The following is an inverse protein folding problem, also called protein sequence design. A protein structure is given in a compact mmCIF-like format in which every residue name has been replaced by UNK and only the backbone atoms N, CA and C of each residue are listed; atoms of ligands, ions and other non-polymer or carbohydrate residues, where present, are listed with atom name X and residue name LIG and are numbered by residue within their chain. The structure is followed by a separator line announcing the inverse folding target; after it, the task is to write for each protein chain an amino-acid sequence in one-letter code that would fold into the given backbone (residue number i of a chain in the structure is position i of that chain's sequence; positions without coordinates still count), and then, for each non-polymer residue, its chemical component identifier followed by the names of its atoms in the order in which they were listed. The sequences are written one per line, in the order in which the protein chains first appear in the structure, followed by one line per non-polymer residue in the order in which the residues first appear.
data_IF_096147804028
#
_entry.id   IF_096147804028
#
_cell.length_a   1.000
_cell.length_b   1.000
_cell.length_c   1.000
_cell.angle_alpha   90.00
_cell.angle_beta   90.00
_cell.angle_gamma   90.00
#
_symmetry.space_group_name_H-M   'P 1'
#
loop_
_entity.id
_entity.type
_entity.pdbx_description
1 polymer ?
#
# COMPACT_ATOMS: atom_id res chain seq x y z
N UNK A 1 15.50 29.26 -10.02
CA UNK A 1 15.96 27.95 -10.16
C UNK A 1 15.37 27.00 -9.26
N UNK A 2 15.42 26.97 -7.97
CA UNK A 2 15.21 26.44 -7.09
C UNK A 2 13.87 25.28 -6.46
N UNK A 3 12.91 26.62 -7.08
CA UNK A 3 11.22 25.81 -6.79
C UNK A 3 10.70 25.41 -8.38
N UNK A 4 11.92 25.30 -9.23
CA UNK A 4 11.51 24.45 -10.12
C UNK A 4 12.72 22.56 -10.24
N UNK A 5 13.78 22.90 -9.58
CA UNK A 5 14.15 22.03 -8.79
C UNK A 5 13.61 20.92 -8.11
N UNK A 6 13.19 21.75 -7.09
CA UNK A 6 11.93 21.10 -5.99
C UNK A 6 10.97 20.27 -6.76
N UNK A 7 10.17 20.86 -7.53
CA UNK A 7 8.90 20.26 -8.12
C UNK A 7 9.44 19.18 -9.08
N UNK A 8 10.85 19.34 -10.26
CA UNK A 8 11.33 17.87 -10.71
C UNK A 8 11.74 16.61 -9.61
N UNK A 9 12.26 17.38 -8.57
CA UNK A 9 12.59 15.83 -8.10
C UNK A 9 10.92 15.26 -6.99
N UNK A 10 10.16 16.56 -7.10
CA UNK A 10 8.93 15.76 -6.51
C UNK A 10 8.40 14.65 -7.55
N UNK A 11 8.28 15.18 -8.68
CA UNK A 11 7.33 14.42 -9.70
C UNK A 11 8.23 13.05 -10.31
N UNK A 12 9.56 13.03 -10.20
CA UNK A 12 10.53 12.10 -10.53
C UNK A 12 10.54 11.25 -9.30
N UNK A 13 10.34 11.52 -7.99
CA UNK A 13 9.80 10.25 -6.98
C UNK A 13 8.84 10.03 -7.13
N UNK A 14 7.80 10.47 -7.47
CA UNK A 14 6.29 10.01 -7.11
C UNK A 14 6.63 9.28 -8.38
N UNK A 15 7.03 9.27 -9.68
CA UNK A 15 6.99 8.27 -10.74
C UNK A 15 7.66 7.06 -10.34
N UNK A 16 8.80 7.14 -9.98
CA UNK A 16 9.51 5.94 -8.94
C UNK A 16 8.93 5.16 -8.16
N UNK A 17 8.68 6.10 -6.94
CA UNK A 17 7.17 5.27 -6.18
C UNK A 17 6.60 4.66 -6.38
N UNK A 18 5.52 5.04 -7.73
CA UNK A 18 4.72 4.87 -8.32
C UNK A 18 4.62 3.53 -9.09
N UNK A 19 6.30 3.56 -9.96
CA UNK A 19 6.17 2.09 -10.74
C UNK A 19 6.82 0.85 -9.69
N UNK A 20 7.60 1.01 -8.73
CA UNK A 20 8.17 0.60 -7.67
C UNK A 20 7.20 -0.01 -6.83
N UNK A 21 5.92 0.82 -6.33
CA UNK A 21 5.03 0.04 -5.17
C UNK A 21 3.84 -0.84 -6.11
N UNK A 22 3.49 -0.31 -7.13
CA UNK A 22 2.96 -1.32 -8.71
C UNK A 22 3.21 -2.88 -8.58
N UNK A 23 4.74 -2.98 -9.03
CA UNK A 23 5.47 -4.06 -9.03
C UNK A 23 5.59 -4.84 -8.00
N UNK A 24 5.97 -4.27 -6.70
CA UNK A 24 5.91 -5.04 -5.60
C UNK A 24 4.67 -5.35 -5.14
N UNK A 25 3.52 -4.69 -5.16
CA UNK A 25 2.14 -5.17 -5.35
C UNK A 25 1.80 -6.67 -6.42
N UNK A 26 2.31 -6.76 -7.35
CA UNK A 26 1.95 -7.29 -8.16
C UNK A 26 2.75 -8.29 -8.11
N UNK A 27 4.58 -8.74 -7.19
CA UNK A 27 5.13 -9.68 -7.20
C UNK A 27 4.57 -10.26 -5.52
N UNK A 28 3.80 -9.47 -5.00
CA UNK A 28 3.45 -9.60 -3.71
C UNK A 28 2.12 -10.26 -3.52
N UNK A 29 1.19 -9.55 -5.01
CA UNK A 29 -0.13 -10.17 -4.88
C UNK A 29 -0.47 -11.51 -5.07
N UNK A 30 -0.52 -12.27 -5.26
CA UNK A 30 -0.73 -13.70 -5.07
C UNK A 30 -0.69 -14.61 -4.12
N UNK A 31 0.24 -14.12 -3.50
CA UNK A 31 0.51 -13.61 -1.66
C UNK A 31 -0.72 -13.39 -0.74
N UNK A 32 -0.56 -12.46 -1.52
CA UNK A 32 -2.10 -11.21 -0.70
C UNK A 32 -3.52 -11.93 -0.39
N UNK A 33 -3.88 -12.76 -1.85
CA UNK A 33 -5.27 -13.03 -2.11
C UNK A 33 -5.69 -14.15 -1.43
N UNK A 34 -4.77 -15.30 -2.06
CA UNK A 34 -5.12 -16.55 -2.11
C UNK A 34 -5.01 -17.61 -0.40
N UNK A 35 -6.14 -18.04 0.09
CA UNK A 35 -6.12 -18.46 1.20
C UNK A 35 -5.01 -19.92 1.19
N UNK A 36 -4.84 -20.43 0.40
CA UNK A 36 -3.81 -21.35 0.06
C UNK A 36 -2.52 -21.58 0.54
N UNK A 37 -2.06 -19.80 0.43
CA UNK A 37 -0.89 -19.40 0.44
C UNK A 37 -0.68 -18.77 2.06
N UNK A 38 -1.53 -18.84 2.97
CA UNK A 38 -1.67 -18.10 4.23
C UNK A 38 -0.58 -17.81 5.07
N UNK A 39 0.25 -18.96 5.16
CA UNK A 39 1.43 -18.70 6.19
C UNK A 39 2.56 -18.45 5.62
N UNK A 40 3.18 -18.42 4.20
CA UNK A 40 3.76 -17.87 3.44
C UNK A 40 3.91 -16.51 3.17
N UNK A 41 2.68 -16.28 3.33
CA UNK A 41 1.70 -14.40 2.72
C UNK A 41 1.91 -13.98 3.72
N UNK A 42 1.75 -14.20 5.36
CA UNK A 42 2.04 -13.08 6.05
C UNK A 42 3.06 -12.40 6.06
N UNK A 43 3.96 -13.09 6.34
CA UNK A 43 5.61 -12.36 6.52
C UNK A 43 6.29 -11.36 4.71
N UNK A 44 5.62 -12.09 4.26
CA UNK A 44 6.05 -11.42 1.99
C UNK A 44 4.79 -10.15 2.30
N UNK A 45 3.93 -10.46 3.03
CA UNK A 45 2.67 -9.29 2.89
C UNK A 45 3.04 -8.16 4.31
N UNK A 46 3.75 -8.51 5.06
CA UNK A 46 4.34 -7.58 5.94
C UNK A 46 5.41 -6.57 5.61
N UNK A 47 6.18 -7.15 4.92
CA UNK A 47 7.51 -6.69 4.18
C UNK A 47 7.03 -6.11 3.07
N UNK A 48 6.44 -6.35 2.35
CA UNK A 48 6.29 -5.66 1.11
C UNK A 48 4.84 -4.41 1.22
N UNK A 49 4.27 -4.58 2.11
CA UNK A 49 3.22 -3.16 2.35
C UNK A 49 3.47 -2.51 3.60
N UNK A 50 4.29 -2.76 4.86
CA UNK A 50 5.27 -2.02 5.39
C UNK A 50 6.16 -1.13 4.69
N UNK A 51 6.83 -1.36 3.89
CA UNK A 51 8.06 -1.03 2.77
C UNK A 51 7.85 0.00 1.85
N UNK A 52 6.24 -0.60 1.40
CA UNK A 52 5.09 0.48 0.32
C UNK A 52 4.94 1.37 0.90
N UNK A 53 4.59 1.53 2.64
CA UNK A 53 3.48 2.49 3.13
C UNK A 53 4.74 3.29 4.04
N UNK A 54 5.85 2.73 4.15
CA UNK A 54 7.04 3.67 4.85
C UNK A 54 7.49 4.39 3.78
N UNK A 55 7.75 4.03 2.41
CA UNK A 55 8.61 4.89 2.06
C UNK A 55 7.51 6.13 1.22
N UNK A 56 6.54 5.48 0.97
CA UNK A 56 5.50 6.60 0.69
C UNK A 56 4.87 7.19 1.74
N UNK A 57 4.63 7.17 2.72
CA UNK A 57 4.42 8.26 4.11
C UNK A 57 5.51 9.10 4.49
N UNK A 58 7.04 8.70 4.37
CA UNK A 58 8.43 9.00 4.93
C UNK A 58 8.33 10.25 3.73
N UNK A 59 8.13 10.25 2.28
CA UNK A 59 8.51 10.93 1.35
C UNK A 59 7.19 12.20 1.44
N UNK A 60 6.35 11.51 1.25
CA UNK A 60 5.08 12.51 1.57
C UNK A 60 5.15 13.75 2.46
N UNK A 61 5.66 13.11 3.64
CA UNK A 61 5.74 13.95 4.57
C UNK A 61 6.93 14.99 4.69
N UNK A 62 8.33 14.32 4.30
CA UNK A 62 9.31 15.30 3.83
C UNK A 62 8.99 16.66 2.87
N UNK A 63 8.20 16.28 1.59
CA UNK A 63 7.89 17.42 0.62
C UNK A 63 6.64 18.01 1.38
N UNK A 64 5.43 17.97 2.11
CA UNK A 64 4.45 18.36 2.46
C UNK A 64 3.97 18.57 3.65
N UNK A 65 4.67 18.12 4.61
CA UNK A 65 4.14 18.27 6.17
C UNK A 65 3.38 17.81 6.62
N UNK A 66 2.40 17.47 5.38
CA UNK A 66 1.05 16.66 6.04
C UNK A 66 0.50 15.13 6.70
N UNK A 67 0.30 15.20 7.34
CA UNK A 67 0.07 13.17 8.03
C UNK A 67 -0.46 12.82 7.42
N UNK A 68 -1.12 11.80 7.20
CA UNK A 68 -2.03 11.11 6.95
C UNK A 68 -1.98 9.88 5.67
N UNK A 69 -0.63 10.18 5.38
CA UNK A 69 -0.27 9.20 4.05
C UNK A 69 -0.45 7.87 3.69
N UNK A 70 0.12 7.44 5.16
CA UNK A 70 0.03 5.92 5.61
C UNK A 70 -1.69 5.51 5.11
N UNK A 71 -2.54 5.70 6.45
CA UNK A 71 -3.51 5.92 6.36
C UNK A 71 -4.53 5.74 5.16
N UNK A 72 -3.99 7.15 4.51
CA UNK A 72 -5.06 7.26 3.00
C UNK A 72 -4.41 6.17 2.10
N UNK A 73 -3.10 5.50 1.71
CA UNK A 73 -2.88 4.65 1.01
C UNK A 73 -3.40 3.03 1.68
N UNK A 74 -3.39 2.77 3.01
CA UNK A 74 -4.38 1.53 3.16
C UNK A 74 -5.63 1.61 3.51
N UNK A 75 -6.47 3.16 3.27
CA UNK A 75 -7.64 3.16 2.87
C UNK A 75 -8.28 2.75 1.02
N UNK A 76 -7.51 3.28 0.23
CA UNK A 76 -7.30 2.79 -0.95
C UNK A 76 -7.24 1.69 -0.76
N UNK A 77 -6.50 0.62 -0.58
CA UNK A 77 -6.12 -0.85 -0.81
C UNK A 77 -6.96 -1.63 -0.23
N UNK A 78 -7.48 -0.96 1.26
CA UNK A 78 -8.95 -1.67 1.85
C UNK A 78 -9.89 -1.73 0.98
N UNK A 79 -10.71 -0.51 0.21
CA UNK A 79 -11.34 -0.67 -0.77
C UNK A 79 -11.25 -1.63 -1.82
N UNK A 80 -9.79 -1.04 -2.50
CA UNK A 80 -9.90 -2.26 -3.98
C UNK A 80 -9.94 -3.59 -3.91
N UNK A 81 -9.24 -4.16 -2.51
CA UNK A 81 -9.11 -5.21 -2.30
C UNK A 81 -10.76 -5.89 -1.98
N UNK A 82 -11.64 -4.84 -1.36
CA UNK A 82 -13.34 -5.31 -0.64
C UNK A 82 -13.67 -5.44 -2.83
N UNK A 83 -13.11 -4.08 -3.32
CA UNK A 83 -13.89 -4.61 -4.97
C UNK A 83 -14.00 -6.01 -5.64
N UNK A 84 -12.33 -6.23 -5.55
CA UNK A 84 -11.57 -7.73 -5.86
C UNK A 84 -12.26 -8.42 -5.53
N UNK A 85 -12.62 -8.42 -4.32
CA UNK A 85 -13.45 -9.78 -3.59
C UNK A 85 -14.70 -9.85 -4.20
N UNK A 86 -15.60 -8.89 -4.31
CA UNK A 86 -16.63 -8.95 -4.63
C UNK A 86 -17.36 -9.08 -6.30
N UNK A 87 -15.96 -9.11 -7.34
CA UNK A 87 -15.92 -9.35 -8.58
C UNK A 87 -15.50 -10.60 -8.34
N UNK A 88 -14.61 -10.92 -7.87
CA UNK A 88 -14.40 -12.88 -7.84
C UNK A 88 -15.81 -13.66 -7.36
N UNK A 89 -16.19 -13.49 -6.25
CA UNK A 89 -17.19 -13.63 -5.77
C UNK A 89 -18.25 -13.72 -6.84
N UNK A 90 -18.58 -12.49 -7.64
CA UNK A 90 -19.60 -12.96 -9.18
C UNK A 90 -19.44 -13.56 -10.03
N UNK A 91 -17.82 -13.61 -9.90
CA UNK A 91 -17.55 -15.03 -11.14
C UNK A 91 -17.76 -16.29 -10.50
N UNK A 92 -18.74 -16.53 -9.43
CA UNK A 92 -18.88 -17.81 -9.03
C UNK A 92 -17.53 -18.35 -7.94
N UNK A 93 -17.06 -17.56 -7.14
CA UNK A 93 -15.55 -18.38 -6.54
C UNK A 93 -16.26 -18.55 -5.35
N UNK A 94 -15.72 -18.97 -4.37
CA UNK A 94 -16.14 -19.36 -2.92
C UNK A 94 -15.45 -17.94 -2.31
N UNK A 95 -16.41 -17.19 -1.25
CA UNK A 95 -16.36 -15.62 -1.15
C UNK A 95 -15.04 -16.20 -0.05
N UNK A 96 -14.52 -17.46 0.73
CA UNK A 96 -13.30 -17.37 1.16
C UNK A 96 -11.83 -17.68 0.40
N UNK A 97 -12.41 -17.19 -1.30
CA UNK A 97 -11.31 -17.61 -2.26
C UNK A 97 -10.53 -15.96 -1.91
N UNK A 98 -10.38 -14.72 -1.80
CA UNK A 98 -10.28 -13.73 -0.78
C UNK A 98 -10.05 -13.36 0.48
N UNK A 99 -8.69 -13.38 0.84
CA UNK A 99 -8.92 -12.62 2.23
C UNK A 99 -9.20 -11.41 2.22
N UNK A 100 -9.07 -10.42 3.11
CA UNK A 100 -9.38 -9.28 3.16
C UNK A 100 -8.12 -8.51 4.47
N UNK A 101 -6.83 -8.23 4.22
CA UNK A 101 -6.21 -7.82 5.25
C UNK A 101 -6.54 -6.88 6.05
N UNK A 102 -5.99 -6.18 7.18
CA UNK A 102 -6.80 -5.34 7.85
C UNK A 102 -5.03 -3.99 8.06
N UNK A 103 -5.31 -2.90 6.88
CA UNK A 103 -3.74 -2.21 6.65
C UNK A 103 -4.57 -1.13 7.81
N UNK A 104 -5.73 -1.10 8.44
CA UNK A 104 -5.64 0.36 8.87
C UNK A 104 -5.12 0.75 10.08
N UNK A 105 -5.34 -0.09 10.82
CA UNK A 105 -4.52 0.14 12.46
C UNK A 105 -3.18 0.55 12.53
N UNK A 106 -2.48 -0.63 11.64
CA UNK A 106 -0.87 -0.05 11.63
C UNK A 106 -0.35 1.00 10.79
N UNK A 107 -1.67 1.25 9.38
CA UNK A 107 -1.21 2.64 8.72
C UNK A 107 -1.12 3.84 9.62
N UNK A 108 -2.46 3.60 10.82
CA UNK A 108 -2.21 4.75 12.33
C UNK A 108 -1.46 5.03 12.22
N UNK A 109 -0.71 3.67 13.09
CA UNK A 109 0.21 4.00 13.93
C UNK A 109 1.77 4.58 13.18
N UNK A 110 1.49 3.97 12.06
CA UNK A 110 2.57 4.26 11.21
C UNK A 110 2.84 5.87 10.93
N UNK A 111 1.94 7.02 10.75
CA UNK A 111 1.56 8.01 10.68
C UNK A 111 1.74 8.99 11.69
N UNK A 112 1.44 7.91 12.82
CA UNK A 112 1.61 8.82 14.57
C UNK A 112 3.04 8.46 14.60
N UNK A 113 4.05 7.70 14.27
CA UNK A 113 5.19 7.51 14.32
C UNK A 113 5.64 8.24 13.74
N UNK A 114 5.28 8.59 12.49
CA UNK A 114 6.24 9.69 11.36
C UNK A 114 5.92 11.38 11.75
N UNK A 115 5.24 11.39 12.23
CA UNK A 115 4.37 12.58 13.16
C UNK A 115 4.86 13.19 14.37
N UNK A 116 5.07 12.30 15.25
CA UNK A 116 5.65 12.84 16.51
C UNK A 116 7.09 13.06 16.82
#
# INVERSE_FOLDING_TARGET
VMVWLRRCTHYLFIVVVAVNSTLLTINAGDYIFYTDWMWTSYVIFTLSQSLMLAVGAAYYLTFTGVPGTATYYALIMTVYTWIAKGAWFSLGYPYSFIVVPMWIPSAILMDLVYWA
#
